data_IF_658412629680
#
_entry.id   IF_658412629680
#
_cell.length_a   1.000
_cell.length_b   1.000
_cell.length_c   1.000
_cell.angle_alpha   90.00
_cell.angle_beta   90.00
_cell.angle_gamma   90.00
#
_symmetry.space_group_name_H-M   'P 1'
#
loop_
_entity.id
_entity.type
_entity.pdbx_description
1 polymer ?
#
# COMPACT_ATOMS: atom_id res chain seq x y z
N UNK A 1 18.81 -8.04 -15.92
CA UNK A 1 17.24 -7.35 -16.99
C UNK A 1 16.46 -7.42 -15.23
N UNK A 2 16.86 -6.08 -14.30
CA UNK A 2 15.78 -5.76 -13.62
C UNK A 2 14.89 -4.68 -13.91
N UNK A 3 15.06 -4.15 -15.39
CA UNK A 3 14.22 -3.31 -15.63
C UNK A 3 12.54 -3.51 -15.63
N UNK A 4 12.21 -4.63 -15.44
CA UNK A 4 10.77 -4.72 -15.70
C UNK A 4 9.73 -4.54 -14.95
N UNK A 5 10.34 -5.12 -13.41
CA UNK A 5 8.59 -4.78 -12.24
C UNK A 5 8.99 -3.33 -12.25
N UNK A 6 9.82 -2.21 -12.06
CA UNK A 6 9.68 -1.10 -12.20
C UNK A 6 9.03 0.39 -13.07
N UNK A 7 8.86 -0.87 -14.49
CA UNK A 7 8.68 0.20 -15.29
C UNK A 7 6.63 -0.28 -14.97
N UNK A 8 6.41 -1.21 -14.73
CA UNK A 8 5.23 -2.00 -15.01
C UNK A 8 3.86 -1.53 -13.75
N UNK A 9 4.52 -1.22 -12.35
CA UNK A 9 3.84 -1.16 -11.65
C UNK A 9 3.85 0.30 -11.25
N UNK A 10 4.70 0.90 -10.58
CA UNK A 10 5.01 2.18 -10.21
C UNK A 10 5.12 3.66 -11.09
N UNK A 11 5.45 3.65 -12.32
CA UNK A 11 4.95 4.68 -13.13
C UNK A 11 3.38 4.83 -13.44
N UNK A 12 2.70 3.26 -13.62
CA UNK A 12 0.99 3.35 -14.45
C UNK A 12 0.12 3.45 -13.23
N UNK A 13 0.14 3.33 -11.69
CA UNK A 13 -0.34 3.46 -11.17
C UNK A 13 -1.16 5.34 -10.61
N UNK A 14 -0.69 5.77 -11.48
CA UNK A 14 -1.24 7.38 -11.00
C UNK A 14 -0.64 8.23 -9.91
N UNK A 15 0.11 7.13 -9.20
CA UNK A 15 0.76 7.86 -7.67
C UNK A 15 1.22 9.10 -8.31
N UNK A 16 0.90 9.74 -8.15
CA UNK A 16 1.23 11.47 -8.35
C UNK A 16 2.07 11.87 -7.43
N UNK A 17 3.12 12.02 -7.39
CA UNK A 17 4.32 12.51 -6.37
C UNK A 17 4.52 13.79 -5.86
N UNK A 18 3.71 14.41 -4.59
CA UNK A 18 3.90 15.89 -4.99
C UNK A 18 4.98 16.79 -5.36
N UNK A 19 5.01 17.89 -5.67
CA UNK A 19 6.20 18.75 -5.99
C UNK A 19 6.96 18.19 -7.60
N UNK A 20 8.34 18.49 -7.25
CA UNK A 20 8.98 18.82 -8.38
C UNK A 20 10.17 17.66 -8.02
N UNK A 21 10.68 16.68 -9.23
CA UNK A 21 11.77 15.50 -8.97
C UNK A 21 13.21 16.07 -8.45
N UNK A 22 13.72 16.51 -7.28
CA UNK A 22 15.00 16.42 -6.83
C UNK A 22 15.83 16.03 -7.17
N UNK A 23 15.80 14.61 -6.61
CA UNK A 23 16.56 13.60 -6.31
C UNK A 23 16.21 11.97 -6.89
N UNK A 24 17.70 11.36 -7.59
CA UNK A 24 16.99 10.22 -8.00
C UNK A 24 18.35 9.18 -8.12
N UNK A 25 18.09 7.64 -7.20
CA UNK A 25 18.97 6.60 -6.93
C UNK A 25 18.05 5.36 -8.20
N UNK A 26 18.82 4.31 -7.92
CA UNK A 26 18.83 3.30 -8.63
C UNK A 26 17.32 2.03 -7.80
N UNK A 27 16.89 2.76 -6.48
CA UNK A 27 15.89 2.06 -5.86
C UNK A 27 14.81 3.31 -5.37
N UNK A 28 14.82 4.75 -6.08
CA UNK A 28 13.94 5.71 -6.13
C UNK A 28 14.40 7.22 -6.38
N UNK A 29 13.06 7.44 -6.24
CA UNK A 29 12.79 9.27 -6.96
C UNK A 29 12.51 9.97 -5.05
N UNK A 30 13.02 11.16 -5.39
CA UNK A 30 12.55 12.52 -4.21
C UNK A 30 12.04 13.29 -5.17
N UNK A 31 10.70 14.01 -4.69
CA UNK A 31 10.29 14.72 -4.59
C UNK A 31 10.21 16.27 -3.58
N UNK A 32 9.97 17.24 -4.14
CA UNK A 32 9.80 18.36 -3.25
C UNK A 32 9.19 19.30 -3.19
N UNK A 33 7.75 20.19 -2.42
CA UNK A 33 7.57 21.00 -2.48
C UNK A 33 7.57 22.22 -1.45
N UNK A 34 7.23 23.03 -1.29
CA UNK A 34 6.91 23.97 -0.46
C UNK A 34 7.08 23.45 1.30
N UNK A 35 6.72 22.29 1.58
CA UNK A 35 6.40 21.96 2.99
C UNK A 35 7.16 20.69 3.40
N UNK A 36 7.25 19.58 2.13
CA UNK A 36 7.88 18.52 2.19
C UNK A 36 9.11 17.70 1.40
N UNK A 37 9.98 17.08 1.34
CA UNK A 37 10.52 16.38 0.41
C UNK A 37 9.99 14.64 1.20
N UNK A 38 9.17 14.07 -0.53
CA UNK A 38 8.88 12.74 -0.58
C UNK A 38 9.51 11.89 -1.38
N UNK A 39 9.87 10.59 -0.93
CA UNK A 39 10.55 9.73 -1.13
C UNK A 39 9.61 8.60 -2.11
N UNK A 40 9.56 8.38 -2.87
CA UNK A 40 9.01 7.03 -3.52
C UNK A 40 10.24 5.85 -4.14
N UNK A 41 10.11 4.93 -3.23
CA UNK A 41 11.08 3.59 -3.49
C UNK A 41 10.29 2.54 -3.89
N UNK A 42 11.36 1.57 -4.53
CA UNK A 42 10.30 0.85 -5.62
C UNK A 42 11.92 -0.19 -5.67
N UNK A 43 11.34 -1.53 -6.01
CA UNK A 43 12.09 -2.62 -5.92
C UNK A 43 13.66 -3.10 -5.06
N UNK A 44 13.02 -2.89 -3.89
CA UNK A 44 13.80 -2.95 -3.06
C UNK A 44 13.97 -4.30 -2.92
N UNK A 45 14.68 -5.65 -3.15
CA UNK A 45 14.90 -6.65 -2.62
C UNK A 45 15.58 -6.85 -0.82
N UNK A 46 15.44 -8.34 -1.13
CA UNK A 46 16.43 -8.78 0.18
C UNK A 46 17.95 -8.73 -0.52
N UNK A 47 19.08 -8.79 0.82
CA UNK A 47 20.62 -8.96 0.55
C UNK A 47 20.48 -10.30 0.11
N UNK A 48 20.33 -11.31 0.31
CA UNK A 48 20.32 -12.41 0.43
C UNK A 48 19.32 -12.99 -0.50
N UNK A 49 18.70 -13.45 -1.46
CA UNK A 49 17.87 -13.86 -2.24
C UNK A 49 17.38 -15.85 -1.80
N UNK A 50 18.47 -16.51 -1.74
CA UNK A 50 18.75 -17.47 -1.27
C UNK A 50 18.58 -18.13 0.54
N UNK A 51 18.28 -17.13 1.34
CA UNK A 51 18.39 -17.10 2.75
C UNK A 51 16.29 -17.43 2.61
N UNK A 52 15.91 -18.26 4.22
CA UNK A 52 15.11 -18.27 4.55
C UNK A 52 13.53 -17.09 4.19
N UNK A 53 12.58 -17.34 3.93
CA UNK A 53 11.39 -16.53 3.88
C UNK A 53 11.44 -15.21 4.46
N UNK A 54 11.20 -15.39 5.68
CA UNK A 54 11.47 -14.45 6.79
C UNK A 54 12.19 -13.74 7.17
N UNK A 55 13.40 -14.28 6.48
CA UNK A 55 15.03 -13.79 6.76
C UNK A 55 15.05 -12.46 5.30
N UNK A 56 14.56 -13.02 4.44
CA UNK A 56 14.41 -12.71 3.15
C UNK A 56 13.34 -11.05 3.21
N UNK A 57 12.73 -10.93 4.23
CA UNK A 57 11.25 -10.29 4.36
C UNK A 57 11.94 -8.92 5.34
N UNK A 58 12.73 -9.36 6.21
CA UNK A 58 13.41 -8.96 7.24
C UNK A 58 14.31 -7.61 7.01
N UNK A 59 15.12 -8.71 5.81
CA UNK A 59 16.58 -7.94 5.24
C UNK A 59 15.64 -6.79 4.19
N UNK A 60 14.87 -7.18 3.83
CA UNK A 60 13.99 -6.36 2.49
C UNK A 60 13.34 -5.00 3.33
N UNK A 61 13.25 -4.89 4.42
CA UNK A 61 12.77 -3.48 5.42
C UNK A 61 14.04 -3.08 5.38
N UNK A 62 15.35 -3.68 5.96
CA UNK A 62 16.58 -3.19 6.21
C UNK A 62 16.70 -2.34 4.64
N UNK A 63 16.63 -3.00 3.71
CA UNK A 63 17.19 -2.33 2.41
C UNK A 63 16.02 -1.09 2.38
N UNK A 64 14.96 -0.62 2.13
CA UNK A 64 13.75 0.11 2.47
C UNK A 64 14.84 1.08 3.46
N UNK A 65 15.04 0.68 4.74
CA UNK A 65 15.63 2.08 5.53
C UNK A 65 16.92 2.09 5.01
N UNK A 66 17.76 1.39 4.17
CA UNK A 66 18.82 2.12 3.69
C UNK A 66 19.11 2.82 2.30
N UNK A 67 18.09 2.47 1.60
CA UNK A 67 17.77 3.24 0.57
C UNK A 67 17.34 4.89 1.12
N UNK A 68 16.04 4.81 2.14
CA UNK A 68 15.74 6.11 2.73
C UNK A 68 17.26 6.64 2.89
N UNK A 69 18.07 6.32 3.43
CA UNK A 69 19.35 6.95 4.17
C UNK A 69 20.01 7.74 3.10
N UNK A 70 20.07 7.40 1.76
CA UNK A 70 20.75 7.32 0.92
C UNK A 70 19.81 9.03 0.60
N UNK A 71 19.10 9.56 1.44
CA UNK A 71 18.35 10.70 0.53
C UNK A 71 18.11 11.54 1.89
N UNK A 72 18.94 10.85 3.15
CA UNK A 72 18.89 11.81 4.34
C UNK A 72 17.28 11.02 5.18
N UNK A 73 16.47 10.58 5.21
CA UNK A 73 15.64 10.26 5.42
C UNK A 73 15.78 8.57 5.95
N UNK A 74 14.91 8.18 7.13
CA UNK A 74 14.76 7.44 7.57
C UNK A 74 13.23 6.15 7.71
N UNK A 75 13.42 5.03 8.62
CA UNK A 75 11.89 4.45 8.63
C UNK A 75 11.10 5.47 9.19
N UNK A 76 10.87 6.09 10.12
CA UNK A 76 10.24 6.91 11.00
C UNK A 76 9.42 7.89 9.64
N UNK A 77 9.94 8.24 8.36
CA UNK A 77 9.50 8.92 7.41
C UNK A 77 8.42 8.51 6.69
N UNK A 78 8.46 6.87 6.79
CA UNK A 78 7.47 5.71 5.96
C UNK A 78 6.31 6.12 6.19
N UNK A 79 5.30 6.72 5.46
CA UNK A 79 3.65 6.34 5.21
C UNK A 79 3.16 5.27 4.69
N UNK A 80 3.55 4.77 4.22
CA UNK A 80 3.30 3.28 3.10
C UNK A 80 4.46 2.61 2.76
N UNK A 81 4.10 1.17 2.64
CA UNK A 81 4.68 0.02 2.08
C UNK A 81 3.83 -0.60 1.18
N UNK A 82 5.01 -1.28 0.25
CA UNK A 82 4.21 -2.70 -0.92
C UNK A 82 5.02 -3.75 -0.84
N UNK A 83 4.39 -4.70 -0.85
CA UNK A 83 5.00 -6.00 -0.14
C UNK A 83 4.61 -7.17 -1.73
N UNK A 84 5.26 -6.97 -2.61
CA UNK A 84 4.95 -7.94 -3.41
C UNK A 84 6.13 -9.47 -3.33
N UNK A 85 5.08 -10.29 -3.03
CA UNK A 85 5.68 -11.64 -2.10
C UNK A 85 5.45 -13.12 -3.26
N UNK A 86 6.11 -13.04 -3.97
CA UNK A 86 6.04 -14.74 -4.72
C UNK A 86 5.50 -15.56 -3.82
N UNK A 87 4.34 -16.29 -3.72
CA UNK A 87 3.27 -17.66 -3.79
C UNK A 87 3.60 -17.18 -2.06
N UNK A 88 2.62 -15.47 -1.55
CA UNK A 88 2.73 -15.03 -0.40
C UNK A 88 1.44 -16.20 0.24
N UNK A 89 0.45 -16.86 0.10
CA UNK A 89 -0.04 -17.90 0.51
C UNK A 89 0.66 -18.98 1.29
N UNK A 90 1.93 -19.39 1.39
CA UNK A 90 2.51 -20.16 1.69
C UNK A 90 3.72 -19.88 3.05
N UNK A 91 3.46 -18.40 2.88
CA UNK A 91 4.73 -17.84 3.99
C UNK A 91 4.30 -16.49 4.54
N UNK A 92 2.53 -16.27 4.49
CA UNK A 92 2.05 -15.30 5.24
C UNK A 92 2.44 -14.69 6.56
N UNK A 93 2.38 -15.62 7.20
CA UNK A 93 2.93 -15.76 8.89
C UNK A 93 4.51 -15.32 9.27
N UNK A 94 5.30 -15.81 8.51
CA UNK A 94 6.62 -15.74 8.20
C UNK A 94 7.03 -14.16 8.03
N UNK A 95 6.31 -13.75 6.76
CA UNK A 95 6.61 -12.31 6.40
C UNK A 95 6.09 -11.42 7.24
N UNK A 96 4.71 -11.39 8.21
CA UNK A 96 4.35 -10.76 9.08
C UNK A 96 4.81 -10.84 10.30
N UNK A 97 5.88 -12.22 10.63
CA UNK A 97 6.53 -12.30 12.29
C UNK A 97 7.82 -11.31 11.76
N UNK A 98 8.38 -11.72 10.30
CA UNK A 98 9.59 -10.69 10.44
C UNK A 98 9.72 -9.23 9.98
N UNK A 99 8.10 -8.89 9.80
CA UNK A 99 7.47 -7.14 9.78
C UNK A 99 7.61 -7.07 11.22
N UNK A 100 6.90 -7.67 12.04
CA UNK A 100 6.37 -7.46 13.40
C UNK A 100 7.84 -6.80 14.04
N UNK A 101 8.81 -7.78 14.09
CA UNK A 101 10.08 -8.13 14.35
C UNK A 101 11.19 -6.92 13.90
N UNK A 102 10.90 -6.13 12.42
CA UNK A 102 11.11 -5.06 12.37
C UNK A 102 10.88 -4.17 12.80
N UNK A 103 9.15 -3.83 13.13
CA UNK A 103 8.60 -2.74 13.43
C UNK A 103 8.99 -2.39 15.07
N UNK A 104 9.90 -3.70 15.57
CA UNK A 104 9.31 -3.35 17.27
C UNK A 104 10.91 -2.68 17.45
N UNK A 105 11.79 -3.57 16.25
CA UNK A 105 13.35 -3.02 16.27
C UNK A 105 13.69 -1.21 16.17
N UNK A 106 12.77 -1.25 15.42
CA UNK A 106 12.85 0.30 14.94
C UNK A 106 11.64 1.54 15.52
N UNK A 107 11.22 0.74 17.03
CA UNK A 107 10.00 1.80 17.42
C UNK A 107 8.86 2.16 16.82
N UNK A 108 8.18 1.21 15.81
CA UNK A 108 7.13 1.96 14.65
C UNK A 108 5.92 1.99 15.35
N UNK A 109 5.65 1.01 16.56
CA UNK A 109 4.28 1.13 17.21
C UNK A 109 4.22 1.85 18.06
N UNK A 110 5.13 2.83 18.64
CA UNK A 110 4.91 4.05 19.62
C UNK A 110 5.04 5.48 18.76
N UNK A 111 4.79 5.41 17.74
CA UNK A 111 4.68 6.57 16.80
C UNK A 111 3.41 6.27 15.86
N UNK A 112 3.88 6.10 14.30
CA UNK A 112 3.02 5.66 13.43
C UNK A 112 3.58 4.38 12.80
N UNK A 113 1.87 3.56 12.32
CA UNK A 113 2.53 2.14 12.06
C UNK A 113 1.75 2.67 10.38
N UNK A 114 2.36 2.30 9.78
CA UNK A 114 2.85 2.96 7.95
C UNK A 114 1.23 1.91 7.58
N UNK A 115 0.60 2.63 6.22
CA UNK A 115 -0.29 1.92 5.47
C UNK A 115 0.42 0.92 4.80
N UNK A 116 -0.22 -0.04 4.37
CA UNK A 116 0.32 -1.43 3.38
C UNK A 116 -0.44 -2.20 2.64
N UNK A 117 -0.14 -2.69 1.42
CA UNK A 117 -0.51 -3.38 0.26
C UNK A 117 0.43 -4.87 0.26
N UNK A 118 0.10 -5.99 0.63
CA UNK A 118 0.69 -7.30 0.64
C UNK A 118 -0.05 -7.81 -0.58
N UNK A 119 1.02 -8.35 -1.36
CA UNK A 119 0.29 -9.48 -3.00
C UNK A 119 1.24 -10.33 -3.11
N UNK A 120 0.39 -11.29 -3.98
CA UNK A 120 1.19 -12.33 -3.94
C UNK A 120 1.86 -12.27 -5.39
N UNK A 121 2.73 -11.54 -5.84
CA UNK A 121 3.68 -11.33 -6.98
C UNK A 121 5.06 -11.21 -6.45
N UNK A 122 5.72 -12.18 -8.28
CA UNK A 122 6.59 -12.43 -7.60
C UNK A 122 7.79 -11.53 -8.69
N UNK A 123 6.56 -11.16 -10.02
CA UNK A 123 7.45 -10.70 -11.16
C UNK A 123 8.79 -10.97 -11.98
N UNK A 124 9.17 -12.45 -11.39
CA UNK A 124 10.45 -12.94 -11.80
C UNK A 124 11.71 -12.75 -11.24
N UNK A 125 10.95 -11.89 -9.91
CA UNK A 125 12.58 -12.16 -9.37
C UNK A 125 12.94 -13.16 -8.50
N UNK A 126 13.79 -13.92 -7.94
CA UNK A 126 14.62 -14.49 -7.51
C UNK A 126 14.08 -15.08 -6.43
N UNK A 127 14.00 -13.47 -5.43
CA UNK A 127 13.72 -13.26 -4.13
C UNK A 127 12.59 -13.44 -4.08
N UNK A 128 11.63 -14.17 -3.01
CA UNK A 128 10.62 -14.26 -2.13
C UNK A 128 9.85 -13.10 -1.75
N UNK A 129 10.38 -12.17 -2.20
CA UNK A 129 10.13 -10.41 -1.40
C UNK A 129 10.67 -9.31 -2.17
N UNK A 130 10.02 -8.21 -2.80
CA UNK A 130 10.26 -7.21 -3.39
C UNK A 130 9.32 -5.92 -2.68
N UNK A 131 9.69 -5.46 -1.88
CA UNK A 131 9.57 -3.82 -1.38
C UNK A 131 9.54 -2.67 -2.10
N UNK A 132 8.21 -1.97 -1.84
CA UNK A 132 8.33 -0.59 -2.09
C UNK A 132 7.60 0.23 -1.00
N UNK A 133 8.15 1.62 -1.13
CA UNK A 133 8.14 2.43 0.15
C UNK A 133 7.46 4.15 -0.62
N UNK A 134 6.32 4.52 0.73
CA UNK A 134 6.25 6.03 -0.33
C UNK A 134 6.79 6.82 1.47
N UNK A 135 7.44 7.83 1.45
CA UNK A 135 7.92 8.34 2.82
C UNK A 135 8.04 9.66 2.20
N UNK A 136 7.56 10.56 3.71
CA UNK A 136 7.09 11.98 3.71
C UNK A 136 8.13 12.82 4.53
N UNK A 137 8.87 13.54 4.65
CA UNK A 137 10.01 14.02 5.64
C UNK A 137 9.67 15.84 5.57
N UNK A 138 9.14 16.28 6.75
CA UNK A 138 8.50 17.90 6.72
C UNK A 138 10.07 18.97 6.41
N UNK A 139 9.76 19.89 5.67
CA UNK A 139 11.30 20.75 5.44
C UNK A 139 11.00 21.32 7.32
N UNK A 140 10.20 21.59 7.46
CA UNK A 140 9.93 22.48 8.80
C UNK A 140 8.72 21.29 10.08
N UNK A 141 8.95 21.79 11.59
CA UNK A 141 8.07 21.45 12.36
C UNK A 141 6.59 21.65 11.87
N UNK A 142 5.92 20.20 11.58
CA UNK A 142 4.55 20.72 11.50
C UNK A 142 4.12 20.78 9.75
N UNK A 143 5.19 21.44 8.81
CA UNK A 143 4.97 21.03 7.75
C UNK A 143 4.24 20.18 7.13
N UNK A 144 4.68 19.41 7.46
CA UNK A 144 3.77 17.80 6.77
C UNK A 144 3.52 16.79 8.08
N UNK A 145 2.40 17.02 8.30
CA UNK A 145 1.67 15.68 9.30
C UNK A 145 1.37 14.75 8.54
N UNK A 146 1.64 13.60 9.37
CA UNK A 146 1.15 11.91 8.78
C UNK A 146 0.40 11.50 10.08
N UNK A 147 -1.29 10.22 9.82
CA UNK A 147 -1.53 9.94 10.94
C UNK A 147 -2.45 8.73 10.59
N UNK A 148 -2.23 7.71 10.63
CA UNK A 148 -3.18 6.58 10.82
C UNK A 148 -4.35 6.86 10.70
N UNK A 149 -5.10 6.09 10.12
CA UNK A 149 -6.14 6.63 9.61
C UNK A 149 -7.21 4.99 10.04
N UNK A 150 -8.20 4.84 11.20
CA UNK A 150 -8.80 3.37 11.13
C UNK A 150 -9.96 3.62 10.08
N UNK A 151 -10.36 2.20 9.74
CA UNK A 151 -11.38 1.97 9.01
C UNK A 151 -12.97 2.07 9.71
N UNK A 152 -14.25 2.49 9.55
CA UNK A 152 -14.96 2.76 10.20
C UNK A 152 -15.66 1.63 10.16
N UNK A 153 -15.51 0.52 9.03
CA UNK A 153 -16.31 -0.85 8.77
C UNK A 153 -15.22 -2.05 9.21
N UNK A 154 -13.84 -1.89 9.25
CA UNK A 154 -13.04 -2.97 9.13
C UNK A 154 -12.13 -2.96 10.70
N UNK A 155 -11.98 -3.83 11.26
CA UNK A 155 -11.30 -3.84 12.33
C UNK A 155 -9.96 -3.61 12.17
N UNK A 156 -8.86 -3.11 13.47
CA UNK A 156 -7.69 -2.61 12.59
C UNK A 156 -7.20 -4.08 12.58
N UNK A 157 -5.85 -4.12 11.51
CA UNK A 157 -5.32 -5.08 10.75
C UNK A 157 -3.73 -5.65 12.11
N UNK A 158 -4.08 -4.84 13.18
CA UNK A 158 -3.11 -5.47 13.96
C UNK A 158 -3.84 -6.40 14.85
N UNK A 159 -5.50 -6.46 15.47
CA UNK A 159 -5.99 -7.42 15.76
C UNK A 159 -5.72 -9.09 15.34
N UNK A 160 -5.78 -8.54 14.03
CA UNK A 160 -5.49 -10.17 13.35
C UNK A 160 -3.88 -10.68 12.97
N UNK A 161 -2.73 -10.37 13.38
CA UNK A 161 -1.63 -10.12 13.73
C UNK A 161 -0.75 -9.83 12.19
N UNK A 162 -1.39 -8.61 11.37
CA UNK A 162 -0.80 -7.79 10.42
C UNK A 162 -0.67 -6.23 10.95
N UNK A 163 0.58 -6.20 11.01
CA UNK A 163 1.02 -4.90 11.16
C UNK A 163 1.13 -3.78 10.20
N UNK A 164 -0.28 -3.21 10.11
CA UNK A 164 -0.55 -2.26 9.77
C UNK A 164 -1.26 -1.32 9.65
N UNK A 165 -1.35 -0.12 9.12
CA UNK A 165 -2.97 1.00 9.31
C UNK A 165 -3.79 0.73 8.13
N UNK A 166 -5.31 0.77 8.15
CA UNK A 166 -6.15 1.01 7.27
C UNK A 166 -6.22 1.58 6.34
N UNK A 167 -5.36 2.83 6.54
CA UNK A 167 -4.90 3.73 6.05
C UNK A 167 -4.02 4.58 6.20
N UNK A 168 -3.42 5.82 5.91
CA UNK A 168 -2.79 7.13 6.23
C UNK A 168 -3.27 8.31 5.67
N UNK A 169 -3.22 9.37 6.46
CA UNK A 169 -3.34 10.68 5.77
C UNK A 169 -2.16 11.49 5.99
N UNK A 170 -1.83 12.19 5.00
CA UNK A 170 -0.59 13.00 5.10
C UNK A 170 -1.34 14.51 4.95
N UNK A 171 -1.08 15.71 5.31
CA UNK A 171 -1.54 17.22 5.43
C UNK A 171 -0.60 17.64 5.21
N UNK A 172 -0.83 18.62 4.57
CA UNK A 172 0.35 20.35 4.40
C UNK A 172 -0.53 21.46 4.51
N UNK A 173 -0.17 22.19 4.80
CA UNK A 173 -0.89 23.89 3.77
C UNK A 173 -1.59 23.76 3.06
N UNK A 174 -1.08 23.43 1.86
CA UNK A 174 -1.58 23.27 0.41
C UNK A 174 -2.50 22.09 -0.34
N UNK A 175 -2.43 20.32 0.57
CA UNK A 175 -3.12 19.69 0.18
C UNK A 175 -2.75 18.55 1.33
N UNK A 176 -3.79 17.65 1.06
CA UNK A 176 -4.10 16.62 2.44
C UNK A 176 -4.50 15.15 1.15
N UNK A 177 -3.89 14.21 1.40
CA UNK A 177 -3.87 12.58 0.80
C UNK A 177 -4.56 12.16 1.68
N UNK A 178 -5.19 10.59 1.39
CA UNK A 178 -5.79 9.82 2.48
C UNK A 178 -5.17 8.39 1.32
N UNK A 179 -4.45 7.76 1.49
CA UNK A 179 -3.55 6.62 1.37
C UNK A 179 -4.63 5.21 1.74
N UNK A 180 -5.02 4.00 1.09
CA UNK A 180 -5.78 3.30 1.64
C UNK A 180 -4.83 2.25 1.61
N UNK A 181 -4.72 1.53 2.34
CA UNK A 181 -4.58 0.22 2.24
C UNK A 181 -4.88 -1.01 1.44
N UNK A 182 -4.04 -1.77 1.18
CA UNK A 182 -4.82 -2.96 0.87
C UNK A 182 -6.03 -3.43 1.43
N UNK A 183 -6.73 -3.44 1.06
CA UNK A 183 -8.86 -3.76 1.90
C UNK A 183 -9.59 -4.71 0.88
N UNK A 184 -9.59 -5.98 1.33
CA UNK A 184 -10.58 -6.50 1.29
C UNK A 184 -11.51 -6.95 1.50
N UNK A 185 -12.48 -7.58 1.50
CA UNK A 185 -14.07 -8.14 1.80
C UNK A 185 -13.74 -8.67 3.14
N UNK A 186 -13.92 -7.93 4.43
CA UNK A 186 -13.63 -8.71 5.87
C UNK A 186 -15.48 -8.17 6.76
N UNK A 187 -15.73 -9.33 6.84
CA UNK A 187 -16.84 -9.32 8.19
C UNK A 187 -17.17 -8.78 9.18
N UNK A 188 -17.75 -8.27 9.19
CA UNK A 188 -17.98 -6.82 10.11
C UNK A 188 -17.77 -7.62 11.89
N UNK A 189 -17.18 -7.24 12.39
CA UNK A 189 -17.16 -8.02 13.34
C UNK A 189 -16.41 -9.01 13.83
N UNK A 190 -15.81 -9.35 13.11
CA UNK A 190 -14.94 -10.59 12.59
C UNK A 190 -13.12 -10.64 11.70
N UNK A 191 -12.68 -11.42 11.72
CA UNK A 191 -11.41 -11.41 11.14
C UNK A 191 -11.28 -12.70 9.85
N UNK A 192 -12.73 -12.77 9.61
CA UNK A 192 -12.94 -13.50 8.52
C UNK A 192 -13.15 -13.42 7.16
N UNK A 193 -13.25 -14.01 6.26
CA UNK A 193 -13.59 -13.33 4.70
C UNK A 193 -15.22 -13.17 4.66
N UNK A 194 -15.85 -12.05 4.09
CA UNK A 194 -17.42 -11.95 4.01
C UNK A 194 -17.23 -12.00 2.86
N UNK A 195 -18.22 -12.64 2.41
CA UNK A 195 -19.12 -13.19 1.05
C UNK A 195 -17.96 -14.26 0.25
N UNK A 196 -17.89 -15.33 1.36
CA UNK A 196 -17.16 -16.43 0.40
C UNK A 196 -17.39 -16.79 -0.80
N UNK A 197 -16.89 -16.62 -1.82
CA UNK A 197 -17.21 -17.75 -3.17
C UNK A 197 -17.88 -16.26 -4.00
N UNK A 198 -18.17 -15.10 -3.76
CA UNK A 198 -18.97 -14.05 -4.19
C UNK A 198 -18.47 -12.79 -4.64
N UNK A 199 -17.57 -13.23 -5.97
CA UNK A 199 -16.82 -12.09 -6.08
C UNK A 199 -17.69 -10.44 -6.10
N UNK A 200 -19.11 -10.55 -6.51
CA UNK A 200 -19.67 -8.97 -6.72
C UNK A 200 -19.79 -8.50 -5.07
N UNK A 201 -20.29 -9.63 -4.43
CA UNK A 201 -20.54 -9.25 -3.13
C UNK A 201 -18.96 -8.84 -2.65
N UNK A 202 -17.98 -9.07 -2.42
CA UNK A 202 -16.68 -9.07 -2.06
C UNK A 202 -16.17 -7.59 -2.66
N UNK A 203 -16.63 -7.46 -3.96
CA UNK A 203 -16.24 -6.27 -4.46
C UNK A 203 -17.05 -5.17 -3.26
N UNK A 204 -18.59 -5.47 -3.73
CA UNK A 204 -19.60 -4.03 -2.78
C UNK A 204 -18.53 -3.81 -1.47
N UNK A 205 -18.15 -5.13 -0.57
CA UNK A 205 -17.65 -4.87 0.64
C UNK A 205 -16.84 -4.28 0.95
N UNK A 206 -15.45 -4.51 -0.03
CA UNK A 206 -14.09 -3.26 0.01
C UNK A 206 -14.82 -2.40 -0.33
N UNK A 207 -15.31 -2.08 -1.59
CA UNK A 207 -15.90 -0.67 -1.93
C UNK A 207 -16.17 -0.05 -1.05
N UNK A 208 -17.05 -0.82 -0.21
CA UNK A 208 -17.70 0.58 1.22
C UNK A 208 -16.94 0.79 1.91
N UNK A 209 -16.01 -0.22 2.65
CA UNK A 209 -15.14 0.33 3.18
C UNK A 209 -13.87 1.41 2.70
N UNK A 210 -13.41 1.27 1.71
CA UNK A 210 -12.73 2.58 1.60
C UNK A 210 -13.56 3.77 0.92
N UNK A 211 -15.09 3.84 0.34
CA UNK A 211 -15.85 5.01 0.51
C UNK A 211 -15.88 5.41 2.64
N UNK A 212 -16.17 4.75 2.94
CA UNK A 212 -16.24 4.96 4.64
C UNK A 212 -14.81 5.70 5.14
N UNK A 213 -13.99 5.12 4.94
CA UNK A 213 -12.81 5.55 5.24
C UNK A 213 -12.43 7.06 4.71
N UNK A 214 -12.86 7.30 3.19
CA UNK A 214 -12.73 8.77 2.66
C UNK A 214 -13.67 9.77 3.44
N UNK A 215 -14.81 9.26 3.56
CA UNK A 215 -15.63 10.19 4.09
C UNK A 215 -15.68 10.09 5.59
N UNK A 216 -14.52 9.55 6.07
CA UNK A 216 -14.04 10.22 7.45
C UNK A 216 -13.48 11.45 7.69
N UNK A 217 -12.93 11.54 6.27
CA UNK A 217 -12.19 12.80 6.17
C UNK A 217 -12.66 14.09 5.40
N UNK A 218 -13.69 13.77 5.02
CA UNK A 218 -14.92 14.52 3.89
C UNK A 218 -14.31 14.47 2.58
N UNK A 219 -13.79 13.57 2.44
CA UNK A 219 -13.49 12.67 0.71
C UNK A 219 -14.29 11.73 0.05
N UNK A 220 -14.37 11.69 -1.29
CA UNK A 220 -15.51 11.14 -2.28
C UNK A 220 -14.67 10.41 -3.10
N UNK A 221 -15.00 9.32 -3.73
CA UNK A 221 -14.40 8.53 -4.76
C UNK A 221 -14.01 10.16 -5.99
N UNK A 222 -14.77 10.63 -5.97
CA UNK A 222 -14.58 12.09 -6.84
C UNK A 222 -12.78 12.66 -6.35
N UNK A 223 -12.54 12.43 -5.59
CA UNK A 223 -11.14 13.00 -4.93
C UNK A 223 -10.33 11.84 -5.25
N UNK A 224 -10.26 10.60 -5.55
CA UNK A 224 -9.13 9.73 -6.01
C UNK A 224 -8.57 9.42 -7.18
N UNK A 225 -7.18 9.50 -6.85
CA UNK A 225 -6.34 10.48 -7.71
C UNK A 225 -5.28 8.86 -8.38
N UNK A 226 -5.81 8.04 -7.75
CA UNK A 226 -4.82 6.37 -7.97
C UNK A 226 -5.66 5.23 -7.31
N UNK A 227 -5.63 4.04 -8.01
CA UNK A 227 -6.14 2.90 -7.67
C UNK A 227 -4.96 1.55 -8.36
N UNK A 228 -4.82 0.60 -7.68
CA UNK A 228 -5.16 -0.74 -7.81
C UNK A 228 -5.63 -1.67 -7.47
N UNK A 229 -6.20 -2.91 -8.35
CA UNK A 229 -7.26 -3.39 -8.08
C UNK A 229 -6.56 -4.77 -8.01
N UNK A 230 -6.58 -5.59 -7.38
CA UNK A 230 -6.06 -6.86 -7.27
C UNK A 230 -7.25 -7.80 -7.48
N UNK A 231 -7.46 -8.32 -8.68
CA UNK A 231 -7.94 -10.03 -9.25
C UNK A 231 -7.51 -11.34 -8.72
N UNK A 232 -8.29 -11.77 -7.74
CA UNK A 232 -7.35 -13.61 -8.07
C UNK A 232 -7.34 -14.11 -9.15
N UNK A 233 -8.11 -13.51 -10.00
CA UNK A 233 -8.06 -14.66 -11.16
C UNK A 233 -8.68 -13.71 -12.34
N UNK A 234 -8.40 -13.72 -13.64
CA UNK A 234 -9.22 -13.37 -14.91
C UNK A 234 -10.51 -13.19 -15.18
N UNK A 235 -11.34 -14.38 -14.32
CA UNK A 235 -12.73 -14.25 -14.45
C UNK A 235 -13.65 -13.19 -13.55
N UNK A 236 -12.79 -12.61 -12.59
CA UNK A 236 -13.14 -11.86 -11.78
C UNK A 236 -12.90 -10.28 -12.29
N UNK A 237 -12.00 -10.28 -13.40
CA UNK A 237 -12.42 -8.54 -13.97
C UNK A 237 -13.73 -8.05 -14.10
N UNK A 238 -15.03 -9.06 -15.09
CA UNK A 238 -15.86 -8.69 -15.93
C UNK A 238 -17.01 -8.12 -14.33
N UNK A 239 -16.82 -9.07 -13.14
CA UNK A 239 -17.08 -8.43 -11.57
C UNK A 239 -16.87 -7.12 -11.42
N UNK A 240 -15.57 -6.72 -11.49
CA UNK A 240 -15.03 -5.15 -11.34
C UNK A 240 -15.58 -4.23 -12.92
N UNK A 241 -15.62 -4.38 -13.67
CA UNK A 241 -16.07 -3.51 -14.74
C UNK A 241 -17.49 -3.19 -14.46
N UNK A 242 -18.41 -4.28 -14.09
CA UNK A 242 -19.85 -4.06 -13.54
C UNK A 242 -20.16 -3.34 -12.35
N UNK A 243 -18.72 -3.43 -11.79
CA UNK A 243 -19.33 -2.40 -10.29
C UNK A 243 -19.14 -0.70 -10.74
N UNK A 244 -17.87 -1.19 -11.96
CA UNK A 244 -17.51 0.86 -12.61
C UNK A 244 -18.93 0.88 -12.83
N UNK A 245 -19.64 0.27 -13.49
CA UNK A 245 -20.69 0.59 -15.06
C UNK A 245 -21.48 0.92 -14.15
N UNK A 246 -21.75 0.88 -12.64
CA UNK A 246 -23.07 1.09 -11.43
C UNK A 246 -22.75 2.10 -10.93
N UNK A 247 -21.06 2.76 -10.62
CA UNK A 247 -21.18 3.31 -10.06
C UNK A 247 -20.19 4.99 -10.75
N UNK A 248 -20.96 5.40 -11.51
CA UNK A 248 -20.35 5.88 -12.68
C UNK A 248 -19.34 7.22 -11.63
N UNK A 249 -19.76 7.64 -10.57
CA UNK A 249 -18.53 8.58 -9.66
C UNK A 249 -17.29 7.99 -9.40
N UNK A 250 -17.46 6.96 -9.46
CA UNK A 250 -16.32 6.28 -9.74
C UNK A 250 -14.64 6.75 -10.26
N UNK A 251 -13.64 7.46 -10.51
CA UNK A 251 -13.12 7.45 -11.45
C UNK A 251 -12.15 6.44 -12.16
N UNK A 252 -12.91 5.86 -13.16
CA UNK A 252 -12.12 4.75 -13.30
C UNK A 252 -11.20 4.79 -14.49
N UNK A 253 -11.00 5.84 -15.27
CA UNK A 253 -9.56 6.01 -15.86
C UNK A 253 -8.11 5.92 -14.87
N UNK A 254 -8.94 6.11 -13.13
CA UNK A 254 -7.45 6.65 -12.07
C UNK A 254 -7.33 4.96 -11.44
N UNK A 255 -7.90 3.93 -11.71
CA UNK A 255 -8.09 2.41 -11.43
C UNK A 255 -7.32 1.43 -12.33
N UNK A 256 -6.33 0.87 -12.03
CA UNK A 256 -5.70 -0.24 -12.85
C UNK A 256 -5.74 -1.69 -11.82
N UNK A 257 -6.88 -2.40 -12.75
CA UNK A 257 -6.86 -3.71 -12.60
C UNK A 257 -5.99 -4.54 -13.10
N UNK A 258 -5.35 -5.50 -12.48
CA UNK A 258 -4.18 -6.89 -12.27
C UNK A 258 -4.74 -8.03 -11.89
N UNK A 259 -4.12 -9.13 -12.30
CA UNK A 259 -4.47 -10.45 -11.69
C UNK A 259 -3.31 -10.79 -10.81
N UNK A 260 -3.91 -11.02 -9.70
CA UNK A 260 -2.72 -11.30 -8.47
C UNK A 260 -2.92 -12.14 -7.29
N UNK A 261 -2.29 -12.87 -6.82
CA UNK A 261 -2.66 -13.52 -4.93
C UNK A 261 -2.88 -12.47 -3.89
N UNK A 262 -4.01 -12.54 -3.72
CA UNK A 262 -4.21 -11.74 -2.56
C UNK A 262 -3.71 -12.47 -1.03
N UNK A 263 -3.35 -12.14 0.11
CA UNK A 263 -2.95 -12.62 1.07
C UNK A 263 -3.58 -13.69 1.94
N UNK A 264 -4.76 -14.16 1.40
CA UNK A 264 -5.86 -15.07 1.70
C UNK A 264 -6.29 -15.83 0.31
N UNK A 265 -6.72 -16.84 0.52
CA UNK A 265 -7.13 -17.72 -0.58
C UNK A 265 -8.73 -17.54 -0.63
N UNK A 266 -9.43 -17.09 -0.17
CA UNK A 266 -10.74 -17.09 -0.11
C UNK A 266 -11.44 -15.63 -1.01
N UNK A 267 -10.08 -14.59 -0.71
CA UNK A 267 -10.12 -13.47 -1.03
C UNK A 267 -9.98 -13.30 -2.62
N UNK A 268 -10.92 -12.86 -3.65
CA UNK A 268 -10.88 -13.11 -5.02
C UNK A 268 -10.49 -11.58 -4.88
N UNK A 269 -10.70 -10.69 -4.50
CA UNK A 269 -10.77 -9.20 -4.89
C UNK A 269 -10.22 -8.35 -3.40
N UNK A 270 -9.12 -7.19 -4.30
CA UNK A 270 -8.19 -6.56 -3.14
C UNK A 270 -8.43 -5.00 -3.86
N UNK A 271 -8.34 -4.29 -3.25
CA UNK A 271 -8.17 -2.72 -3.44
C UNK A 271 -7.37 -1.55 -2.89
N UNK A 272 -6.27 -0.89 -3.30
CA UNK A 272 -5.58 -0.19 -2.48
C UNK A 272 -6.12 1.45 -3.46
N UNK A 273 -6.29 2.67 -3.02
CA UNK A 273 -6.40 4.05 -4.13
C UNK A 273 -6.12 5.26 -2.85
N UNK A 274 -5.22 5.94 -3.30
CA UNK A 274 -5.17 7.20 -2.48
C UNK A 274 -6.32 8.28 -3.29
N UNK A 275 -6.40 9.68 -2.64
CA UNK A 275 -7.31 10.17 -3.05
C UNK A 275 -6.43 11.47 -2.50
N UNK A 276 -6.59 12.45 -3.56
CA UNK A 276 -6.10 13.84 -3.09
C UNK A 276 -6.83 15.45 -2.98
N UNK A 277 -6.86 16.54 -2.34
CA UNK A 277 -7.67 17.54 -2.44
C UNK A 277 -6.47 18.40 -2.11
N UNK A 278 -6.75 19.64 -2.88
CA UNK A 278 -5.68 20.45 -2.98
C UNK A 278 -6.40 21.95 -2.03
N UNK A 279 -5.67 22.62 -1.62
CA UNK A 279 -6.26 23.81 -0.80
C UNK A 279 -6.02 24.95 -1.43
#
# INVERSE_FOLDING_TARGET
MAGSIQTAIFPDIGFSMPGEESERTPHGIVTEDAWGRYALLAGIGPADAAAPAGDQAYSAFEGVERALAAFGMDFSHVVRTWLYADRILEWYDDLNNARDRFFRSRGVYGRYVPASTGIGWSGGSPARIVLGAFAAQPKSPGSVVVEALPSPLQCPAMEYGSSFSRAAEVRTPGWRRVIVSGTASISPGSHGVAHVGDVAGQIDCAMRAVAAIYESRGMTFGDVTGALVYLKDEACRAHWERWLAAHPEYPAAHARAIVADVCRPDWLFEMESDATQWK
#
